data_IF_646190209264
#
_entry.id   IF_646190209264
#
_cell.length_a   1.000
_cell.length_b   1.000
_cell.length_c   1.000
_cell.angle_alpha   90.00
_cell.angle_beta   90.00
_cell.angle_gamma   90.00
#
_symmetry.space_group_name_H-M   'P 1'
#
loop_
_entity.id
_entity.type
_entity.pdbx_description
1 polymer ?
#
# COMPACT_ATOMS: atom_id res chain seq x y z
N UNK A 1 -27.44 -13.86 10.16
CA UNK A 1 -27.35 -12.55 9.20
C UNK A 1 -26.99 -11.71 10.39
N UNK A 2 -27.31 -11.36 11.28
CA UNK A 2 -26.39 -10.70 12.48
C UNK A 2 -24.89 -11.21 12.87
N UNK A 3 -24.83 -12.59 13.32
CA UNK A 3 -23.18 -13.32 13.14
C UNK A 3 -22.44 -12.66 12.04
N UNK A 4 -23.22 -12.49 11.18
CA UNK A 4 -21.88 -12.55 9.22
C UNK A 4 -21.81 -10.52 9.63
N UNK A 5 -22.43 -9.97 10.24
CA UNK A 5 -22.28 -8.71 10.12
C UNK A 5 -21.55 -8.25 11.64
N UNK A 6 -21.02 -9.02 12.56
CA UNK A 6 -19.56 -8.97 13.32
C UNK A 6 -18.54 -9.23 13.02
N UNK A 7 -18.40 -10.05 12.21
CA UNK A 7 -17.18 -10.30 11.68
C UNK A 7 -16.91 -9.86 10.37
N UNK A 8 -17.76 -9.05 9.71
CA UNK A 8 -17.74 -8.23 8.75
C UNK A 8 -16.97 -6.84 9.19
N UNK A 9 -17.33 -6.05 10.58
CA UNK A 9 -16.35 -5.03 11.70
C UNK A 9 -15.38 -5.00 12.27
N UNK A 10 -15.05 -6.32 12.59
CA UNK A 10 -13.44 -6.68 13.10
C UNK A 10 -12.49 -6.78 12.13
N UNK A 11 -12.96 -7.29 10.52
CA UNK A 11 -12.59 -7.56 9.67
C UNK A 11 -11.79 -5.60 8.75
N UNK A 12 -12.74 -5.33 8.79
CA UNK A 12 -12.79 -3.23 8.27
C UNK A 12 -11.95 -3.04 9.18
N UNK A 13 -11.47 -2.62 10.99
CA UNK A 13 -11.08 -2.41 11.87
C UNK A 13 -9.44 -2.63 12.06
N UNK A 14 -9.06 -4.25 10.68
CA UNK A 14 -7.80 -4.43 10.50
C UNK A 14 -7.38 -4.17 9.44
N UNK A 15 -8.51 -4.06 8.21
CA UNK A 15 -7.48 -4.23 6.74
C UNK A 15 -7.64 -2.21 7.04
N UNK A 16 -7.98 -1.27 7.79
CA UNK A 16 -8.41 -0.22 7.32
C UNK A 16 -6.79 0.59 7.72
N UNK A 17 -6.17 -0.11 9.23
CA UNK A 17 -4.59 0.11 9.34
C UNK A 17 -3.77 -0.18 8.60
N UNK A 18 -4.04 -1.68 8.15
CA UNK A 18 -2.63 -2.26 7.26
C UNK A 18 -3.11 -1.35 6.03
N UNK A 19 -4.08 -0.77 5.32
CA UNK A 19 -3.76 0.10 4.26
C UNK A 19 -3.52 1.46 4.21
N UNK A 20 -4.01 1.79 5.42
CA UNK A 20 -3.18 3.18 5.53
C UNK A 20 -1.43 2.90 5.93
N UNK A 21 -1.09 1.82 6.81
CA UNK A 21 0.57 1.66 6.94
C UNK A 21 1.09 1.18 5.63
N UNK A 22 0.66 0.67 5.08
CA UNK A 22 1.02 0.41 3.50
C UNK A 22 1.37 1.58 2.65
N UNK A 23 0.06 2.50 2.69
CA UNK A 23 0.24 3.72 2.05
C UNK A 23 1.22 4.46 2.00
N UNK A 24 1.19 4.73 3.39
CA UNK A 24 2.30 5.93 4.40
C UNK A 24 3.51 5.78 4.03
N UNK A 25 3.45 4.07 4.21
CA UNK A 25 5.35 3.81 4.02
C UNK A 25 5.68 3.70 2.49
N UNK A 26 4.45 3.11 1.69
CA UNK A 26 4.86 4.22 0.07
C UNK A 26 5.12 5.04 0.33
N UNK A 27 4.20 6.04 0.70
CA UNK A 27 4.58 7.99 0.32
C UNK A 27 6.05 8.09 1.00
N UNK A 28 6.14 7.76 1.80
CA UNK A 28 7.34 8.05 2.65
C UNK A 28 8.93 7.42 1.73
N UNK A 29 8.79 5.78 1.64
CA UNK A 29 9.99 5.65 0.68
C UNK A 29 9.85 6.42 -1.02
N UNK A 30 8.71 6.64 -1.43
CA UNK A 30 8.67 7.31 -2.90
C UNK A 30 9.44 8.83 -2.34
N UNK A 31 8.96 9.29 -1.38
CA UNK A 31 9.48 10.94 -1.53
C UNK A 31 11.03 10.91 -0.78
N UNK A 32 11.55 9.66 -0.09
CA UNK A 32 12.47 9.67 0.00
C UNK A 32 13.72 9.60 -1.12
N UNK A 33 13.00 8.36 -2.32
CA UNK A 33 13.43 8.13 -3.55
C UNK A 33 13.37 9.67 -4.70
N UNK A 34 12.47 10.62 -4.31
CA UNK A 34 11.93 11.63 -5.13
C UNK A 34 11.07 11.03 -6.39
N UNK A 35 10.39 9.60 -5.95
CA UNK A 35 9.86 9.25 -7.17
C UNK A 35 8.20 8.89 -7.22
N UNK A 36 7.39 10.15 -7.52
CA UNK A 36 6.18 10.19 -7.43
C UNK A 36 5.37 10.12 -6.35
N UNK A 37 5.42 10.76 -4.81
CA UNK A 37 5.05 9.84 -4.20
C UNK A 37 3.54 10.31 -3.61
N UNK A 38 3.01 11.02 -4.01
CA UNK A 38 1.43 11.16 -4.01
C UNK A 38 1.17 9.98 -5.25
N UNK A 39 1.55 9.59 -6.21
CA UNK A 39 1.39 8.07 -7.43
C UNK A 39 0.83 7.03 -6.27
N UNK A 40 2.28 6.77 -5.62
CA UNK A 40 2.45 5.84 -5.00
C UNK A 40 1.72 5.56 -3.20
N UNK A 41 1.54 6.64 -2.71
CA UNK A 41 1.18 6.90 -1.24
C UNK A 41 -0.93 6.57 -1.51
N UNK A 42 -1.13 7.11 -2.64
CA UNK A 42 -2.92 7.37 -3.21
C UNK A 42 -2.85 5.79 -3.57
N UNK A 43 -2.33 5.27 -4.89
CA UNK A 43 -2.49 4.06 -5.31
C UNK A 43 -2.65 3.10 -4.04
N UNK A 44 -1.48 3.09 -3.03
CA UNK A 44 -1.24 2.03 -2.35
C UNK A 44 -2.50 2.04 -1.08
N UNK A 45 -3.33 3.19 -1.32
CA UNK A 45 -4.95 3.25 -0.47
C UNK A 45 -6.06 2.68 -1.27
N UNK A 46 -6.27 2.38 -2.70
CA UNK A 46 -6.78 1.99 -3.62
C UNK A 46 -6.81 0.12 -3.35
N UNK A 47 -5.71 -0.47 -3.21
CA UNK A 47 -5.72 -2.13 -3.53
C UNK A 47 -4.56 -2.33 -3.13
N UNK A 48 -4.58 -3.77 -2.26
CA UNK A 48 -3.74 -4.11 -1.81
C UNK A 48 -3.77 -5.47 -2.26
N UNK A 49 -2.46 -6.37 -2.57
CA UNK A 49 -1.27 -6.24 -2.62
C UNK A 49 -0.75 -5.45 -3.81
N UNK A 50 -1.40 -5.21 -4.72
CA UNK A 50 -0.79 -5.03 -5.93
C UNK A 50 0.21 -3.46 -6.14
N UNK A 51 -0.20 -2.70 -5.30
CA UNK A 51 0.67 -1.59 -5.81
C UNK A 51 2.30 -1.30 -4.39
N UNK A 52 1.86 -2.03 -3.55
CA UNK A 52 3.49 -2.85 -3.30
C UNK A 52 4.37 -3.45 -4.02
N UNK A 53 3.72 -4.27 -4.74
CA UNK A 53 4.65 -5.45 -5.23
C UNK A 53 4.91 -4.63 -7.28
N UNK A 54 4.16 -3.30 -7.20
CA UNK A 54 4.61 -2.23 -8.81
C UNK A 54 5.12 -1.86 -8.03
N UNK A 55 5.64 -1.24 -6.78
CA UNK A 55 6.04 -0.31 -6.32
C UNK A 55 7.59 -0.92 -6.22
N UNK A 56 7.86 -2.50 -5.56
CA UNK A 56 8.57 -3.49 -5.35
C UNK A 56 9.59 -3.56 -6.76
N UNK A 57 9.09 -3.96 -7.56
CA UNK A 57 9.34 -3.95 -9.52
C UNK A 57 9.79 -2.87 -9.60
N UNK A 58 9.12 -1.21 -10.44
CA UNK A 58 9.71 -0.62 -10.76
C UNK A 58 10.32 0.52 -9.40
N UNK A 59 10.41 0.88 -8.72
CA UNK A 59 11.04 1.47 -7.69
C UNK A 59 12.29 1.22 -7.08
N UNK A 60 12.33 -0.04 -6.55
CA UNK A 60 12.90 -0.76 -5.75
C UNK A 60 14.12 -1.34 -6.43
N UNK A 61 13.43 -2.02 -7.47
CA UNK A 61 14.31 -3.09 -8.61
C UNK A 61 14.77 -2.69 -9.49
N UNK A 62 15.60 -1.46 -9.12
CA UNK A 62 16.72 -0.33 -10.42
C UNK A 62 17.05 -1.61 -10.60
N UNK A 63 17.73 -2.75 -11.31
CA UNK A 63 19.01 -3.22 -11.59
C UNK A 63 19.77 -2.20 -12.40
N UNK A 64 20.68 -2.06 -12.04
CA UNK A 64 21.93 -1.19 -12.63
C UNK A 64 22.25 -2.66 -13.53
N UNK A 65 21.28 -2.72 -14.44
CA UNK A 65 22.32 -3.20 -16.03
C UNK A 65 23.51 -2.74 -15.94
N UNK A 66 24.83 -3.39 -15.60
CA UNK A 66 26.06 -2.82 -15.63
C UNK A 66 26.37 -3.44 -17.16
#
# INVERSE_FOLDING_TARGET
MKELAEVEYWVWLVIAPIMLTQSTWLFIDARKRKRYPWFWGLWGLIQFPLPLLFYWLLVRRKRKVK
#
